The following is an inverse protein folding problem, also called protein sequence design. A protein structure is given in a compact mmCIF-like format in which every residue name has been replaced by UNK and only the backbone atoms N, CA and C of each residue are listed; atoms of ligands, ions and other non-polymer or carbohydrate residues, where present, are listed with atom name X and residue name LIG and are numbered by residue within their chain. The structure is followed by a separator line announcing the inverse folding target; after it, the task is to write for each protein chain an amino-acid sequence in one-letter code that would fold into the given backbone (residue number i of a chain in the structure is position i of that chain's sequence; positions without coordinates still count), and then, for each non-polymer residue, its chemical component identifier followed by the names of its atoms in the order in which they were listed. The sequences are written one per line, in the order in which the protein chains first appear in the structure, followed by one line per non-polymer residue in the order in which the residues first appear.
data_IF_819683061165
#
_entry.id   IF_819683061165
#
_cell.length_a   1.000
_cell.length_b   1.000
_cell.length_c   1.000
_cell.angle_alpha   90.00
_cell.angle_beta   90.00
_cell.angle_gamma   90.00
#
_symmetry.space_group_name_H-M   'P 1'
#
loop_
_entity.id
_entity.type
_entity.pdbx_description
1 polymer ?
#
# COMPACT_ATOMS: atom_id res chain seq x y z
N UNK A 1 17.37 10.08 13.23
CA UNK A 1 15.86 9.91 14.59
C UNK A 1 15.14 8.71 13.82
N UNK A 2 15.34 7.90 15.01
CA UNK A 2 14.01 6.77 15.24
C UNK A 2 12.70 6.99 15.26
N UNK A 3 12.06 6.35 14.58
CA UNK A 3 10.74 6.55 15.05
C UNK A 3 10.00 5.36 15.33
N UNK A 4 9.35 5.19 16.60
CA UNK A 4 8.48 4.19 16.88
C UNK A 4 7.18 4.42 17.19
N UNK A 5 6.61 3.15 16.43
CA UNK A 5 5.06 2.88 16.62
C UNK A 5 4.70 2.83 18.15
N UNK A 6 3.50 4.13 18.27
CA UNK A 6 2.72 4.36 19.50
C UNK A 6 1.28 3.44 19.20
N UNK A 7 1.49 2.14 18.74
CA UNK A 7 0.16 1.70 19.08
C UNK A 7 0.44 0.10 19.89
N UNK A 8 -0.55 0.27 21.12
CA UNK A 8 -0.24 -0.65 22.31
C UNK A 8 -0.18 -1.81 21.32
N UNK A 9 1.18 -2.75 22.02
CA UNK A 9 1.58 -4.06 21.76
C UNK A 9 2.07 -4.03 20.62
N UNK A 10 2.90 -2.96 19.73
CA UNK A 10 3.83 -2.67 18.70
C UNK A 10 5.19 -2.32 18.60
N UNK A 11 6.33 -2.81 19.18
CA UNK A 11 7.17 -2.65 19.09
C UNK A 11 8.00 -2.49 17.87
N UNK A 12 7.26 -1.96 16.87
CA UNK A 12 8.13 -1.69 15.63
C UNK A 12 8.59 0.02 15.38
N UNK A 13 10.25 -0.52 14.96
CA UNK A 13 10.92 1.05 14.91
C UNK A 13 11.17 0.98 13.71
N UNK A 14 11.27 2.09 13.07
CA UNK A 14 11.42 3.07 11.77
C UNK A 14 12.36 4.27 11.62
N UNK A 15 13.72 3.89 10.34
CA UNK A 15 14.65 5.10 10.48
C UNK A 15 13.89 6.19 9.96
N UNK A 16 12.64 5.64 9.05
CA UNK A 16 11.92 7.46 8.10
C UNK A 16 10.44 7.23 8.46
N UNK A 17 10.14 8.59 8.05
CA UNK A 17 8.87 9.13 8.87
C UNK A 17 8.08 8.42 7.88
N UNK A 18 7.75 8.42 6.14
CA UNK A 18 7.46 7.68 5.18
C UNK A 18 6.94 6.08 5.80
N UNK A 19 7.88 5.25 6.22
CA UNK A 19 8.20 3.74 6.65
C UNK A 19 7.07 3.57 8.24
N UNK A 20 6.97 4.56 8.91
CA UNK A 20 5.78 4.63 10.44
C UNK A 20 4.38 5.34 9.89
N UNK A 21 4.82 6.23 8.80
CA UNK A 21 3.15 6.61 8.55
C UNK A 21 2.43 5.22 8.04
N UNK A 22 2.96 4.38 6.88
CA UNK A 22 2.78 3.29 6.38
C UNK A 22 2.47 2.48 6.97
N UNK A 23 3.14 2.54 8.01
CA UNK A 23 3.35 0.87 9.36
C UNK A 23 1.28 1.46 9.93
N UNK A 24 1.62 2.58 10.39
CA UNK A 24 -0.25 2.75 11.14
C UNK A 24 -1.37 2.31 9.90
N UNK A 25 -1.12 2.12 8.85
CA UNK A 25 -2.26 2.23 8.27
C UNK A 25 -2.65 0.21 8.43
N UNK A 26 -1.34 -0.32 8.89
CA UNK A 26 -2.17 -1.90 9.34
C UNK A 26 -3.05 -1.62 10.47
N UNK A 27 -2.80 -0.88 11.67
CA UNK A 27 -3.74 -0.62 12.47
C UNK A 27 -4.88 -0.19 12.40
N UNK A 28 -4.74 0.88 11.67
CA UNK A 28 -6.62 2.00 11.17
C UNK A 28 -7.08 0.81 10.28
N UNK A 29 -6.63 -0.32 9.63
CA UNK A 29 -6.68 -1.13 8.09
C UNK A 29 -7.53 -0.28 7.41
N UNK A 30 -6.84 0.73 6.93
CA UNK A 30 -7.29 2.23 6.14
C UNK A 30 -6.30 1.56 5.16
N UNK A 31 -6.86 0.98 3.85
CA UNK A 31 -6.34 1.39 1.85
C UNK A 31 -6.36 1.93 1.47
N UNK A 32 -5.47 3.12 1.26
CA UNK A 32 -5.37 4.32 0.39
C UNK A 32 -5.45 3.86 -1.04
N UNK A 33 -4.72 2.79 -0.90
CA UNK A 33 -4.55 2.50 -2.05
C UNK A 33 -5.55 1.30 -3.12
N UNK A 34 -6.75 1.85 -3.20
CA UNK A 34 -8.20 0.56 -4.33
C UNK A 34 -7.33 0.64 -5.62
N UNK A 35 -7.84 -0.78 -5.93
CA UNK A 35 -8.26 -0.73 -7.37
C UNK A 35 -9.19 -0.40 -7.79
N UNK A 36 -9.64 0.09 -9.13
CA UNK A 36 -10.42 0.54 -9.99
C UNK A 36 -11.21 -0.31 -10.58
N UNK A 37 -10.37 -1.40 -10.91
CA UNK A 37 -11.09 -2.77 -11.31
C UNK A 37 -12.23 -3.61 -10.37
N UNK A 38 -11.21 -3.68 -9.01
CA UNK A 38 -12.52 -5.08 -8.54
C UNK A 38 -11.75 -4.19 -7.38
N UNK A 39 -12.33 -4.70 -5.92
CA UNK A 39 -12.60 -4.35 -5.01
C UNK A 39 -11.37 -4.39 -3.83
N UNK A 40 -10.10 -5.22 -4.21
CA UNK A 40 -8.71 -5.24 -3.85
C UNK A 40 -8.36 -4.27 -3.27
N UNK A 41 -7.79 -3.59 -1.94
CA UNK A 41 -7.05 -2.34 -1.85
C UNK A 41 -6.00 -2.57 -0.83
N UNK A 42 -5.08 -1.99 -1.04
CA UNK A 42 -3.74 -1.96 -0.32
C UNK A 42 -3.08 -0.91 -0.18
N UNK A 43 -2.03 -0.92 0.91
CA UNK A 43 -1.56 0.16 1.67
C UNK A 43 -0.19 1.05 0.81
N UNK A 44 -0.08 0.03 -0.23
CA UNK A 44 1.41 0.55 -1.06
C UNK A 44 0.94 0.76 -1.94
N UNK A 45 1.36 1.37 -2.76
CA UNK A 45 1.10 1.61 -4.46
C UNK A 45 1.82 0.63 -4.97
N UNK A 46 3.23 0.40 -5.00
CA UNK A 46 3.86 -0.77 -5.42
C UNK A 46 2.94 -1.98 -5.38
N UNK A 47 2.53 -2.42 -4.36
CA UNK A 47 1.48 -3.59 -4.23
C UNK A 47 0.35 -3.22 -5.33
N UNK A 48 0.01 -2.10 -5.52
CA UNK A 48 -1.51 -1.72 -6.17
C UNK A 48 -0.67 -1.99 -7.68
N UNK A 49 0.32 -1.63 -7.81
CA UNK A 49 0.90 -1.31 -9.47
C UNK A 49 1.45 -2.72 -9.98
N UNK A 50 2.04 -3.75 -9.08
CA UNK A 50 2.00 -5.58 -9.49
C UNK A 50 0.52 -6.35 -9.42
N UNK A 51 -0.39 -5.37 -8.46
CA UNK A 51 -1.86 -5.84 -8.86
C UNK A 51 -2.50 -5.80 -9.67
N UNK A 52 -1.96 -4.59 -10.53
CA UNK A 52 -2.70 -3.99 -11.70
C UNK A 52 -1.69 -4.87 -12.56
N UNK A 53 -0.68 -5.24 -12.44
CA UNK A 53 -0.26 -5.44 -13.60
C UNK A 53 0.06 -7.27 -13.79
N UNK A 54 -0.60 -7.72 -12.94
CA UNK A 54 -0.60 -9.48 -13.01
C UNK A 54 -2.35 -9.78 -12.76
N UNK A 55 -3.08 -8.80 -12.74
CA UNK A 55 -4.64 -9.28 -12.29
C UNK A 55 -5.25 -8.52 -13.59
N UNK A 56 -4.91 -7.52 -14.06
CA UNK A 56 -5.68 -6.23 -14.69
C UNK A 56 -4.72 -5.63 -15.79
N UNK A 57 -3.58 -7.18 -15.92
CA UNK A 57 -2.61 -7.08 -17.00
C UNK A 57 -3.39 -6.49 -18.76
N UNK A 58 -4.52 -6.79 -19.04
CA UNK A 58 -5.63 -6.26 -19.96
C UNK A 58 -6.12 -5.25 -20.78
N UNK A 59 -5.72 -4.29 -19.08
CA UNK A 59 -5.82 -2.74 -19.17
C UNK A 59 -4.41 -1.92 -19.17
N UNK A 60 -3.44 -2.58 -19.67
CA UNK A 60 -2.24 -1.70 -19.71
C UNK A 60 -2.06 -1.87 -21.53
N UNK A 61 -3.09 -2.56 -22.53
CA UNK A 61 -3.15 -2.32 -24.20
C UNK A 61 -3.73 -1.01 -24.16
N UNK A 62 -3.19 0.17 -23.78
CA UNK A 62 -3.96 1.68 -24.44
C UNK A 62 -2.92 1.88 -25.40
N UNK A 63 -2.00 1.29 -25.84
CA UNK A 63 -1.00 1.88 -26.90
C UNK A 63 -1.38 0.66 -28.21
N UNK A 64 -2.20 1.52 -29.30
CA UNK A 64 -2.13 1.70 -30.45
C UNK A 64 -2.71 -0.07 -31.45
N UNK A 65 -3.85 0.10 -32.05
CA UNK A 65 -4.10 -0.28 -33.40
C UNK A 65 -3.19 0.49 -34.25
#
# INVERSE_FOLDING_TARGET
MRYSCNWPGCDKIFDRPARIKRHLLVHTGERPYKCEFCAHATTQKVHLIAHMKTRHHDYCLGHSQ
#
